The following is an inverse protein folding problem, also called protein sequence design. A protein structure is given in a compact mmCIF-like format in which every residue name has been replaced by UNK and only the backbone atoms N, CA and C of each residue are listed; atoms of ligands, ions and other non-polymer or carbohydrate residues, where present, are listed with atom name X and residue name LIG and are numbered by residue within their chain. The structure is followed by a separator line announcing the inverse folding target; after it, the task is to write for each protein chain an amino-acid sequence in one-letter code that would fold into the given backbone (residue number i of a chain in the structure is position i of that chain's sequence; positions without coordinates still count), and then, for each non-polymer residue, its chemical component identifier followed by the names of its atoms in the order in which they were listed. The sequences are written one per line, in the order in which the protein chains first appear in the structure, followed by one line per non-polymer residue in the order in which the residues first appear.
data_IF_698147244078
#
_entry.id   IF_698147244078
#
_cell.length_a   1.000
_cell.length_b   1.000
_cell.length_c   1.000
_cell.angle_alpha   90.00
_cell.angle_beta   90.00
_cell.angle_gamma   90.00
#
_symmetry.space_group_name_H-M   'P 1'
#
loop_
_entity.id
_entity.type
_entity.pdbx_description
1 polymer ?
#
# COMPACT_ATOMS: atom_id res chain seq x y z
N UNK A 1 55.00 8.35 -53.71
CA UNK A 1 53.26 8.50 -53.95
C UNK A 1 53.06 9.97 -53.01
N UNK A 2 52.85 10.39 -53.11
CA UNK A 2 51.94 12.00 -52.65
C UNK A 2 50.60 11.37 -52.54
N UNK A 3 49.71 12.29 -52.07
CA UNK A 3 48.54 11.67 -51.23
C UNK A 3 47.97 12.41 -50.96
N UNK A 4 47.93 13.99 -50.23
CA UNK A 4 47.70 15.00 -49.56
C UNK A 4 45.65 15.07 -50.36
N UNK A 5 44.65 14.82 -49.32
CA UNK A 5 43.69 15.11 -49.88
C UNK A 5 42.95 16.22 -48.68
N UNK A 6 42.92 17.60 -48.89
CA UNK A 6 42.50 18.56 -47.81
C UNK A 6 40.98 18.87 -48.34
N UNK A 7 40.40 18.77 -47.27
CA UNK A 7 39.17 19.84 -47.45
C UNK A 7 37.77 19.09 -47.61
N UNK A 8 36.89 19.14 -47.15
CA UNK A 8 36.02 20.46 -46.25
C UNK A 8 35.51 20.27 -45.47
N UNK A 9 35.14 20.88 -44.02
CA UNK A 9 34.06 21.32 -43.17
C UNK A 9 32.72 22.01 -43.55
N UNK A 10 32.05 21.51 -43.76
CA UNK A 10 30.63 22.28 -43.77
C UNK A 10 30.18 22.59 -42.35
N UNK A 11 30.47 23.55 -41.51
CA UNK A 11 29.56 23.99 -40.27
C UNK A 11 28.28 24.29 -40.32
N UNK A 12 27.52 23.28 -40.11
CA UNK A 12 26.15 23.53 -39.86
C UNK A 12 26.01 24.14 -38.73
N UNK A 13 25.52 25.62 -38.39
CA UNK A 13 25.39 26.02 -37.19
C UNK A 13 23.65 25.35 -37.17
N UNK A 14 23.98 24.27 -36.29
CA UNK A 14 22.70 24.03 -35.74
C UNK A 14 22.41 25.36 -34.61
N UNK A 15 21.54 25.82 -34.70
CA UNK A 15 21.08 26.52 -33.55
C UNK A 15 20.82 25.64 -32.10
N UNK A 16 21.20 25.80 -31.59
CA UNK A 16 20.67 24.97 -29.83
C UNK A 16 19.40 25.74 -29.79
N UNK A 17 18.24 25.16 -30.32
CA UNK A 17 16.72 25.28 -29.78
C UNK A 17 17.11 24.62 -28.68
N UNK A 18 17.19 24.97 -27.55
CA UNK A 18 16.72 24.86 -26.33
C UNK A 18 15.41 24.43 -26.05
N UNK A 19 15.51 22.97 -26.12
CA UNK A 19 14.03 22.45 -25.77
C UNK A 19 13.28 23.07 -24.53
N UNK A 20 12.34 24.23 -24.37
CA UNK A 20 11.79 24.31 -23.58
C UNK A 20 11.38 23.52 -22.92
N UNK A 21 11.30 23.14 -21.40
CA UNK A 21 11.22 22.23 -20.51
C UNK A 21 10.19 22.27 -20.32
N UNK A 22 9.09 21.17 -20.88
CA UNK A 22 7.27 20.83 -20.36
C UNK A 22 7.64 21.55 -19.58
N UNK A 23 6.64 22.65 -19.24
CA UNK A 23 6.35 23.05 -17.89
C UNK A 23 5.58 22.26 -17.22
N UNK A 24 6.27 21.77 -15.74
CA UNK A 24 6.05 20.37 -15.14
C UNK A 24 4.44 21.05 -15.28
N UNK A 25 3.81 20.32 -16.16
CA UNK A 25 1.84 20.65 -15.45
C UNK A 25 1.98 20.14 -14.64
N UNK A 26 2.21 21.05 -13.25
CA UNK A 26 0.98 20.99 -12.45
C UNK A 26 -0.22 20.10 -12.60
N UNK A 27 -0.38 18.93 -12.54
CA UNK A 27 -1.65 18.34 -12.61
C UNK A 27 -1.95 19.04 -11.97
N UNK A 28 -3.07 20.06 -11.75
CA UNK A 28 -4.34 20.60 -10.86
C UNK A 28 -4.98 19.28 -11.12
N UNK A 29 -4.70 18.08 -9.83
CA UNK A 29 -5.24 17.81 -8.70
C UNK A 29 -6.19 18.95 -8.31
N UNK A 30 -7.10 18.69 -9.21
CA UNK A 30 -8.67 19.45 -8.86
C UNK A 30 -8.48 18.28 -7.42
N UNK A 31 -8.57 19.65 -6.34
CA UNK A 31 -8.64 18.98 -4.89
C UNK A 31 -10.61 18.62 -4.67
N UNK A 32 -10.78 18.33 -5.52
CA UNK A 32 -12.54 17.58 -5.39
C UNK A 32 -11.13 16.27 -4.85
N UNK A 33 -11.24 16.47 -3.46
CA UNK A 33 -11.60 15.07 -2.85
C UNK A 33 -12.17 13.83 -3.48
N UNK A 34 -11.58 12.53 -3.61
CA UNK A 34 -12.43 11.60 -4.02
C UNK A 34 -13.56 11.76 -2.98
N UNK A 35 -14.12 12.28 -4.05
CA UNK A 35 -16.29 12.53 -3.53
C UNK A 35 -16.28 10.81 -4.09
N UNK A 36 -16.10 9.72 -3.04
CA UNK A 36 -16.83 8.77 -2.98
C UNK A 36 -18.51 9.42 -3.60
N UNK A 37 -18.34 8.84 -4.48
CA UNK A 37 -19.34 9.26 -5.55
C UNK A 37 -20.77 9.18 -4.44
N UNK A 38 -21.74 10.18 -4.11
CA UNK A 38 -23.00 9.35 -2.97
C UNK A 38 -23.85 8.85 -3.60
N UNK A 39 -23.16 7.46 -4.24
CA UNK A 39 -23.86 5.95 -4.38
C UNK A 39 -24.62 6.16 -3.35
N UNK A 40 -25.81 5.96 -3.38
CA UNK A 40 -26.49 5.77 -2.03
C UNK A 40 -26.00 4.91 -0.95
N UNK A 41 -26.22 4.99 0.27
CA UNK A 41 -25.46 3.74 1.61
C UNK A 41 -26.18 2.20 1.05
N UNK A 42 -27.40 2.56 0.17
CA UNK A 42 -28.20 1.40 -0.38
C UNK A 42 -27.17 0.21 -1.37
N UNK A 43 -26.58 0.78 -1.75
CA UNK A 43 -25.86 0.04 -3.02
C UNK A 43 -24.40 -0.95 -2.37
N UNK A 44 -24.56 -0.89 -0.98
CA UNK A 44 -23.25 -1.35 -0.31
C UNK A 44 -23.56 -3.18 -0.15
N UNK A 45 -23.11 -4.28 -0.82
CA UNK A 45 -23.58 -5.41 -0.86
C UNK A 45 -23.32 -5.65 1.01
N UNK A 46 -24.32 -6.56 1.26
CA UNK A 46 -24.23 -7.11 2.21
C UNK A 46 -23.28 -7.39 3.35
N UNK A 47 -22.82 -8.46 2.68
CA UNK A 47 -21.40 -8.87 3.22
C UNK A 47 -20.19 -7.68 3.63
N UNK A 48 -20.07 -6.33 2.94
CA UNK A 48 -19.37 -4.98 2.78
C UNK A 48 -20.19 -4.47 4.53
N UNK A 49 -21.27 -4.99 4.27
CA UNK A 49 -21.97 -3.57 5.62
C UNK A 49 -21.66 -4.94 7.11
N UNK A 50 -21.54 -6.19 6.74
CA UNK A 50 -21.38 -6.77 7.70
C UNK A 50 -20.08 -6.81 8.25
N UNK A 51 -18.68 -6.84 7.41
CA UNK A 51 -17.41 -6.36 7.78
C UNK A 51 -17.13 -5.16 8.52
N UNK A 52 -18.23 -4.35 8.23
CA UNK A 52 -17.90 -3.11 8.82
C UNK A 52 -18.36 -2.73 10.44
N UNK A 53 -19.44 -3.97 10.30
CA UNK A 53 -20.14 -3.72 11.62
C UNK A 53 -19.14 -4.68 12.65
N UNK A 54 -18.69 -5.77 12.11
CA UNK A 54 -18.03 -6.55 12.97
C UNK A 54 -16.52 -5.64 12.98
N UNK A 55 -16.18 -4.92 12.17
CA UNK A 55 -15.24 -3.66 12.99
C UNK A 55 -15.28 -3.10 14.03
N UNK A 56 -16.78 -2.09 13.51
CA UNK A 56 -17.04 -0.75 14.40
C UNK A 56 -16.99 -1.80 15.61
N UNK A 57 -17.60 -3.02 16.01
CA UNK A 57 -17.85 -3.79 17.28
C UNK A 57 -16.88 -4.19 17.85
N UNK A 58 -15.83 -4.71 17.17
CA UNK A 58 -14.37 -5.02 17.60
C UNK A 58 -13.61 -3.52 18.15
N UNK A 59 -14.09 -2.48 17.70
CA UNK A 59 -13.58 -1.08 18.25
C UNK A 59 -14.32 -1.10 19.63
N UNK A 60 -15.98 -1.24 19.77
CA UNK A 60 -16.26 -1.29 21.00
C UNK A 60 -16.03 -1.97 21.57
N UNK A 61 -15.52 -3.47 21.43
CA UNK A 61 -15.23 -4.00 22.68
C UNK A 61 -13.76 -3.99 23.49
N UNK A 62 -12.92 -3.08 22.09
CA UNK A 62 -11.67 -2.94 22.86
C UNK A 62 -11.75 -1.82 23.44
N UNK A 63 -13.02 -0.76 23.38
CA UNK A 63 -13.04 0.37 24.31
C UNK A 63 -13.61 -0.04 25.66
N UNK A 64 -14.72 -0.89 25.47
CA UNK A 64 -14.99 -1.61 26.85
C UNK A 64 -14.22 -2.28 28.05
N UNK A 65 -13.00 -3.10 26.81
CA UNK A 65 -11.73 -3.83 27.97
C UNK A 65 -11.19 -2.56 28.79
N UNK A 66 -10.72 -1.85 27.65
CA UNK A 66 -9.98 -0.48 28.61
C UNK A 66 -10.46 0.10 29.63
N UNK A 67 -12.08 -0.01 29.49
CA UNK A 67 -12.66 0.31 30.73
C UNK A 67 -12.98 -0.07 31.60
N UNK A 68 -13.14 -1.45 31.74
CA UNK A 68 -13.06 -2.45 32.97
C UNK A 68 -11.91 -2.93 33.09
N UNK A 69 -10.74 -2.29 32.75
CA UNK A 69 -9.80 -2.55 33.75
C UNK A 69 -9.13 -3.99 33.44
N UNK A 70 -9.49 -4.69 32.17
CA UNK A 70 -9.38 -6.28 31.72
C UNK A 70 -8.18 -6.18 30.49
N UNK A 71 -7.22 -4.95 30.73
CA UNK A 71 -6.26 -4.69 29.92
C UNK A 71 -4.77 -5.76 29.91
N UNK A 72 -5.12 -6.42 30.81
CA UNK A 72 -3.89 -7.49 31.06
C UNK A 72 -3.88 -8.30 30.40
N UNK A 73 -5.39 -8.63 30.30
CA UNK A 73 -5.84 -9.88 29.33
C UNK A 73 -5.45 -10.01 28.10
N UNK A 74 -5.08 -8.62 27.31
CA UNK A 74 -5.33 -8.27 25.99
C UNK A 74 -4.51 -7.33 25.68
N UNK A 75 -2.65 -7.82 24.97
CA UNK A 75 -1.71 -7.52 24.47
C UNK A 75 -2.09 -6.28 23.59
N UNK A 76 -1.69 -5.14 23.98
CA UNK A 76 -1.58 -4.40 22.47
C UNK A 76 -2.21 -3.46 21.98
N UNK A 77 -3.73 -2.83 22.77
CA UNK A 77 -5.15 -2.42 22.61
C UNK A 77 -4.21 -0.97 22.36
N UNK A 78 -4.00 -0.41 21.45
CA UNK A 78 -3.62 1.00 21.25
C UNK A 78 -3.14 1.58 20.21
N UNK A 79 -4.01 2.77 19.72
CA UNK A 79 -3.29 3.25 18.38
C UNK A 79 -4.32 3.92 17.61
N UNK A 80 -3.98 4.58 16.57
CA UNK A 80 -5.14 5.61 15.39
C UNK A 80 -4.06 5.46 14.52
N UNK A 81 -3.27 4.50 14.15
CA UNK A 81 -2.83 4.35 12.95
C UNK A 81 -3.29 2.62 12.04
N UNK A 82 -3.06 2.55 10.80
CA UNK A 82 -3.65 1.36 10.16
C UNK A 82 -2.67 0.31 10.86
N UNK A 83 -1.96 0.42 10.96
CA UNK A 83 -1.45 -0.85 11.56
C UNK A 83 -1.39 -1.17 13.01
N UNK A 84 -1.97 0.00 13.98
CA UNK A 84 -2.06 -0.09 15.19
C UNK A 84 -3.83 -0.94 15.00
N UNK A 85 -4.43 -0.75 13.92
CA UNK A 85 -5.72 -1.34 14.09
C UNK A 85 -5.67 -2.75 13.98
N UNK A 86 -4.74 -3.31 12.89
CA UNK A 86 -4.20 -4.71 12.32
C UNK A 86 -4.01 -5.04 13.75
N UNK A 87 -2.79 -4.80 14.52
CA UNK A 87 -2.79 -5.29 16.00
C UNK A 87 -3.72 -5.34 16.74
N UNK A 88 -4.55 -4.51 16.90
CA UNK A 88 -5.84 -4.50 17.71
C UNK A 88 -6.58 -5.76 17.45
N UNK A 89 -7.51 -5.66 16.10
CA UNK A 89 -7.97 -6.97 15.84
C UNK A 89 -7.22 -8.68 15.71
N UNK A 90 -6.10 -8.69 15.63
CA UNK A 90 -4.94 -9.59 16.27
C UNK A 90 -5.11 -10.05 17.48
N UNK A 91 -4.56 -8.86 17.98
CA UNK A 91 -5.13 -9.05 19.49
C UNK A 91 -6.90 -9.87 20.19
N UNK A 92 -7.93 -9.22 19.19
CA UNK A 92 -9.23 -9.80 19.77
C UNK A 92 -9.27 -10.97 19.17
N UNK A 93 -8.27 -11.23 17.99
CA UNK A 93 -8.78 -12.61 17.56
C UNK A 93 -8.43 -13.55 18.36
N UNK A 94 -6.55 -13.25 19.12
CA UNK A 94 -5.88 -14.37 20.24
C UNK A 94 -6.95 -14.58 21.39
N UNK A 95 -7.49 -13.55 21.76
CA UNK A 95 -8.28 -13.42 22.60
C UNK A 95 -9.71 -13.76 22.96
N UNK A 96 -10.57 -14.39 21.72
CA UNK A 96 -11.69 -14.04 21.19
C UNK A 96 -12.41 -15.14 22.24
N UNK A 97 -12.07 -16.31 22.48
CA UNK A 97 -12.45 -17.34 23.52
C UNK A 97 -12.82 -16.62 25.03
N UNK A 98 -11.73 -15.96 25.32
CA UNK A 98 -11.78 -14.92 27.07
C UNK A 98 -12.68 -13.87 26.53
N UNK A 99 -12.56 -13.32 25.46
CA UNK A 99 -13.33 -11.70 25.79
C UNK A 99 -14.89 -13.23 25.24
N UNK A 100 -15.36 -13.62 24.84
CA UNK A 100 -16.71 -13.85 24.44
C UNK A 100 -17.34 -14.19 26.01
N UNK A 101 -16.53 -15.19 26.99
CA UNK A 101 -16.47 -15.32 28.54
C UNK A 101 -16.35 -13.96 29.24
N UNK A 102 -16.00 -13.35 29.54
CA UNK A 102 -15.85 -12.20 29.97
C UNK A 102 -17.28 -10.94 29.76
N UNK A 103 -17.81 -10.89 28.40
CA UNK A 103 -18.77 -10.10 27.88
C UNK A 103 -20.39 -11.13 28.35
N UNK A 104 -20.15 -12.22 28.26
CA UNK A 104 -21.28 -13.38 28.47
C UNK A 104 -21.67 -13.28 30.60
N UNK A 105 -20.57 -13.36 31.08
CA UNK A 105 -20.18 -13.02 32.55
C UNK A 105 -20.85 -11.34 32.99
N UNK A 106 -20.44 -10.92 32.03
CA UNK A 106 -21.11 -9.10 32.39
C UNK A 106 -22.33 -8.76 32.14
N UNK A 107 -23.32 -9.60 31.24
CA UNK A 107 -24.36 -9.34 30.66
C UNK A 107 -24.43 -8.63 29.38
N UNK A 108 -23.26 -8.15 28.52
CA UNK A 108 -22.67 -7.43 27.82
C UNK A 108 -23.20 -8.22 26.26
N UNK A 109 -24.04 -9.11 26.36
CA UNK A 109 -24.07 -10.45 25.17
C UNK A 109 -24.25 -9.22 23.59
N UNK A 110 -25.13 -7.86 23.89
CA UNK A 110 -25.08 -7.49 22.43
C UNK A 110 -23.82 -6.70 21.59
N UNK A 111 -22.52 -6.55 22.61
CA UNK A 111 -21.77 -6.21 21.87
C UNK A 111 -20.74 -7.40 20.85
N UNK A 112 -21.10 -8.92 21.34
CA UNK A 112 -20.62 -9.92 20.45
C UNK A 112 -21.18 -10.43 19.62
N UNK A 113 -22.89 -10.34 19.75
CA UNK A 113 -24.34 -10.87 18.86
C UNK A 113 -23.89 -10.75 17.33
N UNK A 114 -22.58 -9.75 16.81
CA UNK A 114 -22.48 -9.73 15.51
C UNK A 114 -21.01 -9.74 15.13
N UNK A 115 -20.41 -10.51 15.99
CA UNK A 115 -19.15 -10.47 15.77
C UNK A 115 -18.60 -12.23 15.31
N UNK A 116 -18.05 -12.53 14.43
CA UNK A 116 -18.17 -13.82 13.77
C UNK A 116 -16.33 -13.83 13.96
N UNK A 117 -15.86 -14.88 14.18
CA UNK A 117 -14.47 -15.05 14.36
C UNK A 117 -13.89 -14.97 12.93
N UNK A 118 -14.44 -15.57 12.38
CA UNK A 118 -14.09 -16.12 10.50
C UNK A 118 -13.78 -14.51 10.18
N UNK A 119 -14.77 -14.22 9.99
CA UNK A 119 -15.00 -12.56 9.41
C UNK A 119 -13.73 -12.15 9.96
N UNK A 120 -13.56 -12.15 11.02
CA UNK A 120 -12.26 -11.32 11.71
C UNK A 120 -10.69 -11.79 10.93
N UNK A 121 -10.65 -12.89 11.08
CA UNK A 121 -9.82 -13.86 10.43
C UNK A 121 -9.60 -13.32 8.87
N UNK A 122 -10.68 -13.23 8.36
CA UNK A 122 -10.57 -12.70 6.64
C UNK A 122 -10.43 -11.15 6.61
N UNK A 123 -10.58 -10.57 7.63
CA UNK A 123 -9.95 -9.18 7.65
C UNK A 123 -9.06 -8.70 7.81
N UNK A 124 -8.18 -9.97 8.97
CA UNK A 124 -6.57 -9.86 8.58
C UNK A 124 -5.89 -10.29 8.12
N UNK A 125 -6.68 -11.31 7.46
CA UNK A 125 -5.46 -11.99 6.16
C UNK A 125 -5.69 -10.72 5.12
N UNK A 126 -6.55 -10.12 5.07
CA UNK A 126 -6.85 -9.16 3.88
C UNK A 126 -5.51 -7.55 4.27
N UNK A 127 -5.76 -7.75 5.21
CA UNK A 127 -4.51 -6.53 5.98
C UNK A 127 -3.36 -6.54 6.40
N UNK A 128 -2.87 -8.03 6.13
CA UNK A 128 -1.67 -8.44 6.43
C UNK A 128 -0.34 -7.86 5.40
N UNK A 129 -0.95 -8.18 4.31
CA UNK A 129 -0.03 -7.63 2.92
C UNK A 129 0.43 -5.93 3.25
N UNK A 130 -0.61 -5.65 3.90
CA UNK A 130 -0.39 -3.51 4.47
C UNK A 130 0.53 -3.58 5.45
N UNK A 131 -0.24 -4.25 6.48
CA UNK A 131 0.48 -4.78 7.55
C UNK A 131 2.72 -4.83 7.20
N UNK A 132 2.57 -5.36 6.32
CA UNK A 132 4.14 -6.11 6.30
C UNK A 132 4.85 -4.74 5.84
N UNK A 133 4.10 -4.63 4.45
CA UNK A 133 4.47 -3.24 3.67
C UNK A 133 4.91 -1.67 4.21
N UNK A 134 3.95 -1.55 5.30
CA UNK A 134 3.83 0.10 5.87
C UNK A 134 4.82 -0.57 6.89
N UNK A 135 5.39 -1.62 7.50
CA UNK A 135 6.56 -2.07 8.36
C UNK A 135 7.72 -2.04 7.44
N UNK A 136 8.05 -2.53 6.80
CA UNK A 136 8.66 -1.87 5.60
C UNK A 136 9.32 -1.05 4.90
N UNK A 137 8.40 0.20 4.99
CA UNK A 137 8.58 1.72 4.47
C UNK A 137 8.95 2.44 5.64
N UNK A 138 7.90 1.90 6.62
CA UNK A 138 8.83 3.09 7.62
C UNK A 138 9.90 2.11 8.51
N UNK A 139 10.49 1.60 8.25
CA UNK A 139 12.10 0.69 8.96
C UNK A 139 12.88 2.12 9.11
N UNK A 140 12.74 2.48 10.03
CA UNK A 140 13.51 4.12 10.05
C UNK A 140 14.90 4.03 10.31
N UNK A 141 16.05 3.75 9.25
CA UNK A 141 17.12 3.31 9.75
C UNK A 141 17.49 3.18 8.10
N UNK A 142 17.23 3.01 6.97
CA UNK A 142 17.59 3.38 5.60
C UNK A 142 16.59 4.15 4.65
N UNK A 143 17.26 4.83 3.84
CA UNK A 143 15.94 5.38 2.54
C UNK A 143 15.15 4.60 2.21
N UNK A 144 14.14 4.64 2.57
CA UNK A 144 12.88 3.74 1.51
C UNK A 144 12.02 3.84 0.61
N UNK A 145 12.20 5.33 0.11
CA UNK A 145 11.83 6.06 -1.22
C UNK A 145 12.12 4.89 -2.26
N UNK A 146 13.02 3.98 -2.42
CA UNK A 146 13.00 2.87 -3.70
C UNK A 146 12.67 2.14 -3.19
N UNK A 147 12.27 1.69 -1.83
CA UNK A 147 11.14 0.45 -1.70
C UNK A 147 9.61 0.59 -1.76
N UNK A 148 8.99 1.91 -2.04
CA UNK A 148 7.96 2.57 -2.37
C UNK A 148 7.05 1.87 -3.24
N UNK A 149 7.59 2.02 -4.71
CA UNK A 149 6.91 1.40 -5.83
C UNK A 149 7.28 0.01 -5.91
N UNK A 150 8.17 -0.74 -5.13
CA UNK A 150 8.13 -2.07 -5.27
C UNK A 150 6.82 -2.57 -4.13
N UNK A 151 7.15 -2.06 -3.14
CA UNK A 151 6.13 -2.37 -2.15
C UNK A 151 4.54 -2.47 -2.40
N UNK A 152 4.41 -0.99 -3.38
CA UNK A 152 3.04 -0.74 -4.16
C UNK A 152 2.96 -2.07 -5.01
N UNK A 153 3.45 -2.52 -6.04
CA UNK A 153 3.14 -3.74 -7.03
C UNK A 153 3.27 -5.03 -6.43
N UNK A 154 4.25 -5.46 -5.27
CA UNK A 154 3.63 -6.35 -3.93
C UNK A 154 2.37 -6.50 -4.11
N UNK A 155 1.86 -5.26 -3.17
CA UNK A 155 0.27 -5.02 -2.83
C UNK A 155 -0.75 -5.15 -4.10
N UNK A 156 -0.40 -4.62 -5.53
CA UNK A 156 -1.25 -5.02 -6.16
C UNK A 156 -1.02 -6.03 -6.63
N UNK A 157 -0.17 -7.07 -6.98
CA UNK A 157 -0.03 -8.43 -7.11
C UNK A 157 -0.32 -9.39 -6.50
N UNK A 158 -0.52 -9.19 -4.89
CA UNK A 158 -0.85 -9.58 -3.89
C UNK A 158 -2.50 -9.73 -4.32
N UNK A 159 -3.00 -8.50 -4.23
CA UNK A 159 -4.56 -8.26 -5.10
C UNK A 159 -4.63 -8.27 -6.10
N UNK A 160 -3.94 -9.05 -6.73
CA UNK A 160 -4.50 -9.17 -8.24
C UNK A 160 -6.03 -10.24 -8.05
N UNK A 161 -5.80 -11.32 -7.22
CA UNK A 161 -6.96 -12.13 -7.05
C UNK A 161 -6.57 -13.10 -5.52
N UNK A 162 -7.74 -13.58 -5.16
CA UNK A 162 -7.97 -14.41 -3.66
C UNK A 162 -6.76 -15.45 -3.68
N UNK A 163 -6.82 -16.79 -4.63
CA UNK A 163 -5.62 -17.23 -4.44
C UNK A 163 -4.47 -16.51 -4.19
N UNK A 164 -4.08 -15.53 -4.93
CA UNK A 164 -2.67 -14.89 -4.66
C UNK A 164 -2.62 -14.25 -2.98
N UNK A 165 -3.33 -14.04 -2.68
CA UNK A 165 -3.65 -13.36 -1.15
C UNK A 165 -3.42 -14.76 -0.48
N UNK A 166 -3.98 -15.88 -0.75
CA UNK A 166 -3.51 -17.29 0.53
C UNK A 166 -2.28 -17.70 0.11
N UNK A 167 -1.52 -17.74 -1.04
CA UNK A 167 -0.32 -17.98 -1.49
C UNK A 167 0.43 -17.03 -0.62
N UNK A 168 0.57 -15.47 -0.72
CA UNK A 168 1.43 -14.21 -0.05
C UNK A 168 1.01 -14.98 1.62
N UNK A 169 -0.02 -14.93 2.55
CA UNK A 169 -0.47 -15.85 3.51
C UNK A 169 0.35 -17.05 3.83
N UNK A 170 0.65 -18.03 2.95
CA UNK A 170 1.39 -19.47 3.59
C UNK A 170 2.90 -19.22 3.07
N UNK A 171 3.45 -17.64 2.20
CA UNK A 171 4.76 -17.70 2.33
C UNK A 171 5.51 -16.42 3.41
N UNK A 172 4.11 -16.23 3.54
CA UNK A 172 5.17 -15.01 5.01
C UNK A 172 4.55 -15.14 6.28
N UNK A 173 3.21 -16.16 6.41
CA UNK A 173 2.52 -16.45 7.64
C UNK A 173 3.52 -17.23 8.33
N UNK A 174 4.14 -16.50 9.33
CA UNK A 174 4.90 -17.33 10.42
C UNK A 174 4.05 -18.89 10.72
N UNK A 175 5.24 -19.63 11.21
CA UNK A 175 3.72 -20.67 12.40
C UNK A 175 2.81 -20.78 13.15
N UNK A 176 2.30 -19.24 13.52
CA UNK A 176 0.98 -18.92 14.20
C UNK A 176 -0.28 -18.93 13.17
N UNK A 177 0.24 -18.99 11.80
CA UNK A 177 -1.30 -19.17 11.02
C UNK A 177 -1.65 -20.31 10.44
N UNK A 178 -1.57 -21.74 10.85
CA UNK A 178 -1.20 -22.94 11.12
C UNK A 178 -3.05 -23.33 11.20
N UNK A 179 -3.47 -22.56 12.01
CA UNK A 179 -4.85 -22.79 12.50
C UNK A 179 -5.38 -23.29 11.11
N UNK A 180 -6.27 -24.66 10.77
CA UNK A 180 -6.49 -25.24 9.71
C UNK A 180 -8.22 -24.43 9.20
N UNK A 181 -8.09 -23.34 8.31
CA UNK A 181 -8.92 -23.00 7.36
C UNK A 181 -9.81 -24.56 6.64
N UNK A 182 -10.22 -25.21 7.70
CA UNK A 182 -11.47 -26.57 7.48
C UNK A 182 -12.78 -25.99 6.76
N UNK A 183 -12.65 -25.10 5.98
CA UNK A 183 -14.05 -24.89 5.21
C UNK A 183 -14.09 -25.47 3.91
N UNK A 184 -14.85 -25.55 4.10
CA UNK A 184 -15.92 -26.25 2.93
C UNK A 184 -15.89 -25.06 1.40
N UNK A 185 -16.08 -25.38 0.31
CA UNK A 185 -15.84 -24.35 -0.71
C UNK A 185 -17.42 -23.63 -0.97
N UNK A 186 -18.63 -24.10 -0.56
CA UNK A 186 -19.81 -22.75 -0.71
C UNK A 186 -20.09 -21.90 -0.09
N UNK A 187 -19.05 -21.51 1.46
CA UNK A 187 -18.80 -20.87 2.04
C UNK A 187 -18.86 -19.72 2.10
N UNK A 188 -17.39 -19.62 0.74
CA UNK A 188 -16.29 -18.74 0.53
C UNK A 188 -16.74 -17.86 -0.61
N UNK A 189 -18.17 -18.35 -1.52
CA UNK A 189 -18.40 -17.96 -2.58
C UNK A 189 -19.24 -16.58 -2.23
N UNK A 190 -20.24 -16.40 -1.29
CA UNK A 190 -20.83 -15.61 -0.69
C UNK A 190 -20.12 -14.41 -0.03
N UNK A 191 -19.22 -14.69 0.74
CA UNK A 191 -18.07 -14.09 1.74
C UNK A 191 -16.75 -13.52 0.45
N UNK A 192 -16.76 -14.22 -0.58
CA UNK A 192 -16.08 -13.00 -1.91
C UNK A 192 -16.64 -12.13 -2.62
N UNK A 193 -17.75 -12.12 -2.88
CA UNK A 193 -18.56 -10.88 -2.66
C UNK A 193 -18.35 -9.93 -2.00
N UNK A 194 -18.30 -9.43 -0.42
CA UNK A 194 -17.90 -9.00 0.29
C UNK A 194 -16.11 -8.19 0.19
N UNK A 195 -15.30 -9.14 0.17
CA UNK A 195 -14.31 -9.17 0.13
C UNK A 195 -13.99 -8.26 -1.30
N UNK A 196 -14.53 -8.64 -2.05
CA UNK A 196 -14.22 -8.03 -3.43
C UNK A 196 -14.87 -6.57 -3.76
N UNK A 197 -15.73 -6.52 -2.75
CA UNK A 197 -16.15 -4.99 -2.67
C UNK A 197 -14.85 -4.00 -1.83
N UNK A 198 -14.50 -5.14 -0.48
CA UNK A 198 -13.57 -4.21 0.71
C UNK A 198 -12.18 -4.03 -0.38
N UNK A 199 -11.85 -5.31 -1.55
CA UNK A 199 -10.81 -4.97 -2.19
C UNK A 199 -10.46 -4.21 -2.93
N UNK A 200 -11.73 -3.07 -3.74
CA UNK A 200 -11.68 -2.56 -4.35
C UNK A 200 -11.44 -1.63 -3.94
N UNK A 201 -12.55 -1.33 -2.83
CA UNK A 201 -11.84 0.07 -1.84
C UNK A 201 -10.41 0.26 -0.91
N UNK A 202 -9.98 -0.47 -0.85
CA UNK A 202 -8.86 -0.92 -0.44
C UNK A 202 -8.00 0.13 -1.53
N UNK A 203 -8.13 -0.98 -2.12
CA UNK A 203 -6.75 -0.63 -3.73
C UNK A 203 -7.59 0.89 -4.15
N UNK A 204 -8.14 1.64 -4.04
CA UNK A 204 -8.36 3.28 -4.43
C UNK A 204 -7.47 3.69 -2.95
N UNK A 205 -7.77 3.24 -1.83
CA UNK A 205 -7.08 3.52 -0.83
C UNK A 205 -5.63 3.49 -0.77
N UNK A 206 -5.11 2.90 -1.43
CA UNK A 206 -3.14 2.23 -1.67
C UNK A 206 -3.33 2.98 -2.64
N UNK A 207 -3.66 3.73 -4.19
CA UNK A 207 -3.57 4.56 -4.90
C UNK A 207 -3.29 5.87 -4.29
N UNK A 208 -4.05 6.46 -3.51
CA UNK A 208 -3.93 7.27 -2.95
C UNK A 208 -3.34 7.93 -1.43
N UNK A 209 -2.61 6.30 -0.95
CA UNK A 209 -1.55 6.59 0.16
C UNK A 209 -0.22 6.53 -0.51
N UNK A 210 -0.23 5.52 -1.25
CA UNK A 210 1.00 5.66 -2.12
C UNK A 210 1.72 6.67 -3.59
N UNK A 211 0.20 7.36 -4.16
CA UNK A 211 0.39 8.70 -4.75
C UNK A 211 1.71 8.49 -5.98
N UNK A 212 2.13 7.17 -6.08
CA UNK A 212 3.41 7.44 -7.06
C UNK A 212 3.50 8.65 -8.40
N UNK A 213 4.75 8.76 -7.49
CA UNK A 213 5.38 9.73 -8.84
C UNK A 213 6.55 9.61 -9.52
N UNK A 214 7.10 10.37 -10.43
CA UNK A 214 8.23 10.21 -11.25
C UNK A 214 9.57 9.52 -9.83
N UNK A 215 9.89 10.55 -8.96
CA UNK A 215 10.48 10.56 -7.73
C UNK A 215 10.59 9.38 -7.10
N UNK A 216 9.60 8.15 -7.39
CA UNK A 216 9.70 7.00 -6.75
C UNK A 216 10.23 5.97 -7.64
N UNK A 217 9.71 6.10 -8.77
CA UNK A 217 10.56 5.55 -9.92
C UNK A 217 11.99 5.60 -9.81
N UNK A 218 12.36 7.40 -9.97
CA UNK A 218 13.66 7.32 -9.84
C UNK A 218 14.75 6.44 -8.63
N UNK A 219 13.93 6.72 -7.72
CA UNK A 219 14.87 6.12 -6.67
C UNK A 219 14.92 4.49 -6.46
N UNK A 220 14.14 3.69 -6.95
CA UNK A 220 13.75 2.62 -7.18
C UNK A 220 15.04 2.12 -8.09
N UNK A 221 15.14 3.22 -10.16
CA UNK A 221 15.98 2.82 -10.65
C UNK A 221 18.09 2.96 -10.04
N UNK A 222 17.72 3.76 -9.11
CA UNK A 222 19.28 3.81 -8.63
C UNK A 222 19.38 3.00 -8.00
N UNK A 223 18.70 2.08 -7.18
CA UNK A 223 19.30 1.21 -6.50
C UNK A 223 19.54 -0.08 -7.79
N UNK A 224 20.42 -0.36 -7.36
CA UNK A 224 21.42 -1.22 -8.43
C UNK A 224 20.54 -2.51 -8.56
N UNK A 225 19.84 -3.42 -7.52
CA UNK A 225 19.44 -4.31 -7.74
C UNK A 225 18.00 -4.08 -8.64
N UNK A 226 17.38 -3.11 -8.76
CA UNK A 226 16.43 -2.80 -9.17
C UNK A 226 16.16 -1.93 -9.94
N UNK A 227 17.40 -1.97 -11.16
CA UNK A 227 18.04 -0.44 -12.29
C UNK A 227 16.97 -1.22 -13.47
N UNK A 228 16.16 -2.34 -13.56
CA UNK A 228 15.89 -2.94 -14.77
C UNK A 228 14.38 -2.16 -14.85
N UNK A 229 13.36 -1.76 -13.74
CA UNK A 229 12.57 -1.61 -13.22
C UNK A 229 11.55 -2.51 -14.28
N UNK A 230 11.55 -3.80 -13.93
CA UNK A 230 10.60 -4.99 -14.53
C UNK A 230 9.48 -4.83 -14.42
N UNK A 231 8.79 -4.41 -13.58
CA UNK A 231 7.25 -4.57 -13.17
C UNK A 231 7.05 -3.00 -13.75
N UNK A 232 7.75 -2.04 -14.18
CA UNK A 232 6.94 -0.92 -15.35
C UNK A 232 6.56 -1.23 -16.62
N UNK A 233 5.65 -0.43 -16.86
CA UNK A 233 5.44 -0.42 -18.47
C UNK A 233 7.00 0.34 -19.23
N UNK A 234 6.71 0.14 -20.69
CA UNK A 234 7.58 1.13 -21.21
C UNK A 234 7.71 1.93 -21.31
N UNK A 235 6.60 2.95 -21.40
CA UNK A 235 5.85 4.54 -21.09
C UNK A 235 7.16 5.00 -19.68
N UNK A 236 6.38 4.28 -18.38
CA UNK A 236 7.16 4.60 -17.10
C UNK A 236 8.21 4.58 -17.31
N UNK A 237 9.36 3.33 -17.77
CA UNK A 237 10.47 3.30 -17.83
C UNK A 237 11.33 4.28 -18.57
N UNK A 238 10.76 4.60 -19.52
CA UNK A 238 11.21 5.84 -21.03
C UNK A 238 11.14 7.11 -19.95
N UNK A 239 10.14 7.61 -19.46
CA UNK A 239 9.74 8.92 -18.68
C UNK A 239 10.62 8.73 -17.43
N UNK A 240 10.87 8.25 -16.61
CA UNK A 240 12.07 8.03 -15.48
C UNK A 240 13.25 8.22 -15.80
N UNK A 241 13.78 7.18 -16.87
CA UNK A 241 14.85 7.57 -17.86
C UNK A 241 14.93 8.89 -18.22
N UNK A 242 14.30 10.00 -18.76
CA UNK A 242 14.37 10.85 -19.40
C UNK A 242 14.35 11.93 -18.20
N UNK A 243 13.67 11.35 -16.98
CA UNK A 243 13.46 12.60 -15.46
C UNK A 243 14.73 12.18 -15.26
N UNK A 244 15.81 11.61 -15.10
CA UNK A 244 16.94 11.48 -14.19
C UNK A 244 18.05 11.61 -14.97
N UNK A 245 17.85 11.76 -16.90
CA UNK A 245 19.03 12.21 -17.70
C UNK A 245 19.37 13.83 -17.36
N UNK A 246 17.81 14.16 -17.28
CA UNK A 246 17.32 16.22 -16.81
C UNK A 246 18.10 16.13 -15.72
N UNK A 247 17.83 15.68 -14.31
CA UNK A 247 18.06 15.76 -13.87
C UNK A 247 19.70 15.67 -13.23
N UNK A 248 20.31 14.67 -13.63
CA UNK A 248 21.78 15.00 -13.83
C UNK A 248 22.44 15.78 -14.49
N UNK A 249 21.87 16.40 -15.86
CA UNK A 249 22.05 17.61 -16.27
C UNK A 249 22.32 18.93 -16.05
N UNK A 250 21.02 18.81 -14.96
CA UNK A 250 21.06 20.19 -13.98
C UNK A 250 22.21 20.29 -13.15
N UNK A 251 22.60 19.11 -12.38
CA UNK A 251 23.56 19.09 -11.16
C UNK A 251 25.12 19.12 -11.96
N UNK A 252 25.17 18.89 -13.49
CA UNK A 252 26.14 19.08 -14.12
C UNK A 252 26.58 20.45 -14.61
N UNK A 253 25.88 21.58 -14.62
CA UNK A 253 25.75 22.40 -15.01
C UNK A 253 25.84 24.15 -13.91
N UNK A 254 26.35 23.22 -12.70
CA UNK A 254 27.02 23.92 -12.16
C UNK A 254 28.83 23.97 -11.70
N UNK A 255 29.60 24.28 -12.64
CA UNK A 255 31.29 24.10 -12.15
C UNK A 255 30.98 25.75 -11.93
N UNK A 256 31.73 25.81 -10.98
CA UNK A 256 32.82 26.92 -10.39
C UNK A 256 31.68 28.17 -10.18
N UNK A 257 31.34 28.78 -9.36
CA UNK A 257 30.91 30.16 -8.79
C UNK A 257 32.52 30.37 -8.59
N UNK A 258 33.27 31.44 -9.65
CA UNK A 258 33.54 32.48 -9.49
C UNK A 258 34.68 32.48 -8.06
N UNK A 259 35.65 31.95 -8.02
CA UNK A 259 37.01 32.53 -7.39
C UNK A 259 37.00 33.30 -8.29
N UNK A 260 36.59 35.01 -7.45
CA UNK A 260 37.11 36.35 -7.61
C UNK A 260 38.40 36.46 -6.55
N UNK A 261 38.78 36.35 -6.15
CA UNK A 261 40.15 36.73 -5.79
C UNK A 261 41.12 37.54 -6.31
#
# INVERSE_FOLDING_TARGET
NDGLSSEEESGDDEEDVVPSLPMVRKRKTNDKEPLLSKKSVEDIPRAAKTILLTIKQCKKMVKFIKQSGSNKDIENLGGTTVHQAIDSLQSILKSFKIIKKIFIYKQQHKLIMNIDEKTIKQILLLLKPFKDVIRLIQTGNSPSLHMVLLCFQTLKDVMSSYQSLLDYDKTHGGDESKEDFDETDEDILDELEGITFFWNRIRGVLNEMFALDIRHYAATLLHPKYRSLKACSATERSECYTYVRQQIQLISIEPNGSNEQ
#
